data_IF_325562637948
#
_entry.id   IF_325562637948
#
_cell.length_a   1.000
_cell.length_b   1.000
_cell.length_c   1.000
_cell.angle_alpha   90.00
_cell.angle_beta   90.00
_cell.angle_gamma   90.00
#
_symmetry.space_group_name_H-M   'P 1'
#
loop_
_entity.id
_entity.type
_entity.pdbx_description
1 polymer ?
#
# COMPACT_ATOMS: atom_id res chain seq x y z
N UNK A 1 12.92 -2.93 2.23
CA UNK A 1 11.36 -3.02 1.86
C UNK A 1 10.76 -3.53 1.28
N UNK A 2 9.63 -4.62 1.56
CA UNK A 2 9.12 -5.77 0.80
C UNK A 2 7.48 -5.24 0.75
N UNK A 3 6.96 -5.36 -0.77
CA UNK A 3 5.95 -5.27 -1.63
C UNK A 3 5.40 -6.11 -2.42
N UNK A 4 3.95 -6.93 -2.29
CA UNK A 4 3.80 -7.55 -3.01
C UNK A 4 2.74 -7.14 -4.67
N UNK A 5 3.44 -7.12 -5.39
CA UNK A 5 2.83 -6.70 -6.72
C UNK A 5 2.30 -7.94 -7.40
N UNK A 6 1.49 -7.38 -8.65
CA UNK A 6 1.39 -8.00 -9.70
C UNK A 6 1.50 -7.49 -10.97
N UNK A 7 2.55 -7.88 -12.16
CA UNK A 7 2.49 -7.50 -13.30
C UNK A 7 1.48 -8.22 -14.68
N UNK A 8 1.09 -9.20 -14.07
CA UNK A 8 -0.23 -9.55 -15.15
C UNK A 8 -1.30 -9.72 -14.22
N UNK A 9 -2.30 -10.09 -14.65
CA UNK A 9 -3.48 -10.55 -13.75
C UNK A 9 -3.61 -12.59 -14.01
N UNK A 10 -4.24 -12.78 -12.75
CA UNK A 10 -4.39 -14.40 -12.99
C UNK A 10 -4.88 -14.78 -11.49
N UNK A 11 -4.12 -16.15 -11.19
CA UNK A 11 -4.06 -16.85 -9.69
C UNK A 11 -3.03 -16.42 -8.94
N UNK A 12 -3.05 -17.36 -7.89
CA UNK A 12 -2.49 -17.61 -7.03
C UNK A 12 -0.63 -17.09 -7.44
N UNK A 13 -0.60 -17.35 -8.32
CA UNK A 13 0.65 -17.61 -9.26
C UNK A 13 1.36 -16.37 -9.68
N UNK A 14 0.56 -15.21 -9.75
CA UNK A 14 0.81 -13.94 -10.18
C UNK A 14 1.70 -12.89 -9.38
N UNK A 15 1.34 -13.00 -8.18
CA UNK A 15 1.62 -12.62 -6.99
C UNK A 15 3.28 -11.92 -6.52
N UNK A 16 3.79 -11.50 -6.93
CA UNK A 16 5.20 -11.18 -6.45
C UNK A 16 5.95 -10.49 -5.49
N UNK A 17 6.72 -11.38 -4.57
CA UNK A 17 7.56 -10.37 -3.67
C UNK A 17 8.67 -9.62 -4.37
N UNK A 18 8.40 -8.06 -3.92
CA UNK A 18 9.78 -7.23 -4.85
C UNK A 18 10.35 -6.82 -3.50
N UNK A 19 11.74 -6.34 -3.47
CA UNK A 19 11.96 -5.20 -2.82
C UNK A 19 11.74 -3.91 -3.63
N UNK A 20 11.45 -2.91 -2.39
CA UNK A 20 10.99 -1.86 -2.81
C UNK A 20 11.96 -0.25 -2.30
N UNK A 21 12.08 1.22 -3.21
CA UNK A 21 12.66 1.36 -2.39
C UNK A 21 11.70 2.47 -2.11
N UNK A 22 11.42 3.55 -1.03
CA UNK A 22 10.13 4.74 -0.93
C UNK A 22 11.16 6.01 -1.53
N UNK A 23 10.66 6.77 -2.04
CA UNK A 23 10.83 7.80 -2.03
C UNK A 23 10.34 9.01 -0.83
N UNK A 24 11.01 10.12 -0.27
CA UNK A 24 10.32 10.69 0.24
C UNK A 24 8.61 11.03 -0.25
N UNK A 25 7.93 11.27 1.04
CA UNK A 25 6.40 11.50 0.74
C UNK A 25 6.02 13.03 0.24
N UNK A 26 5.01 12.70 -1.09
CA UNK A 26 4.94 13.98 -1.25
C UNK A 26 4.28 15.03 -0.35
N UNK A 27 4.00 16.27 -0.72
CA UNK A 27 3.81 17.25 0.06
C UNK A 27 2.59 16.53 0.99
N UNK A 28 1.67 16.45 0.33
CA UNK A 28 0.60 15.69 0.99
C UNK A 28 0.15 14.12 1.44
N UNK A 29 1.00 13.57 1.30
CA UNK A 29 1.42 12.26 2.19
C UNK A 29 2.36 11.99 3.45
N UNK A 30 2.16 11.08 3.86
CA UNK A 30 2.84 10.42 5.10
C UNK A 30 3.45 9.11 4.62
N UNK A 31 4.70 9.08 5.26
CA UNK A 31 5.09 7.13 5.03
C UNK A 31 4.78 6.19 6.35
N UNK A 32 4.28 5.16 5.59
CA UNK A 32 3.66 4.33 7.12
C UNK A 32 4.50 2.69 7.01
N UNK A 33 5.24 2.79 8.24
CA UNK A 33 5.22 1.88 8.77
C UNK A 33 4.71 0.76 9.14
N UNK A 34 3.84 -0.25 7.90
CA UNK A 34 3.09 -1.61 8.44
C UNK A 34 3.21 -1.79 9.51
N UNK A 35 2.35 -2.34 10.15
CA UNK A 35 2.18 -3.14 11.47
C UNK A 35 1.07 -4.21 11.56
N UNK A 36 0.34 -3.95 10.82
CA UNK A 36 -0.97 -5.04 10.61
C UNK A 36 -1.39 -4.77 8.82
N UNK A 37 -1.87 -5.93 8.09
CA UNK A 37 -2.63 -5.71 6.66
C UNK A 37 -3.76 -6.68 6.72
N UNK A 38 -4.56 -5.67 6.30
CA UNK A 38 -6.13 -5.84 5.94
C UNK A 38 -6.44 -7.36 4.61
N UNK A 39 -6.86 -8.47 4.52
CA UNK A 39 -6.67 -8.82 3.12
C UNK A 39 -8.72 -9.10 3.21
N UNK A 40 -8.58 -8.38 1.98
CA UNK A 40 -10.23 -8.65 1.52
C UNK A 40 -10.60 -9.61 0.34
N UNK A 41 -11.71 -10.22 0.55
CA UNK A 41 -12.13 -10.57 -1.02
C UNK A 41 -11.77 -10.31 -2.48
N UNK A 42 -12.06 -8.61 -2.20
CA UNK A 42 -11.80 -7.65 -3.65
C UNK A 42 -10.45 -7.64 -4.27
N UNK A 43 -9.39 -8.37 -3.31
CA UNK A 43 -8.11 -8.34 -3.29
C UNK A 43 -8.13 -9.62 -4.68
N UNK A 44 -8.59 -10.69 -4.07
CA UNK A 44 -9.12 -11.45 -5.36
C UNK A 44 -9.59 -10.80 -6.85
N UNK A 45 -10.90 -9.83 -6.93
CA UNK A 45 -10.89 -9.39 -8.12
C UNK A 45 -9.34 -8.59 -8.75
N UNK A 46 -8.91 -8.14 -7.91
CA UNK A 46 -8.19 -7.25 -8.61
C UNK A 46 -6.95 -8.46 -8.86
N UNK A 47 -6.34 -9.18 -8.70
CA UNK A 47 -5.82 -10.43 -8.87
C UNK A 47 -5.79 -10.65 -10.53
N UNK A 48 -7.52 -11.40 -10.13
CA UNK A 48 -7.47 -12.12 -11.49
C UNK A 48 -8.42 -11.07 -12.72
N UNK A 49 -8.15 -9.95 -12.66
CA UNK A 49 -8.42 -9.31 -13.31
C UNK A 49 -10.31 -8.78 -13.62
N UNK A 50 -10.81 -9.29 -12.40
CA UNK A 50 -12.14 -9.17 -12.98
C UNK A 50 -12.81 -7.87 -12.45
N UNK A 51 -11.89 -6.84 -11.61
CA UNK A 51 -12.00 -5.49 -11.82
C UNK A 51 -10.60 -4.70 -12.25
N UNK A 52 -10.49 -4.74 -13.58
CA UNK A 52 -9.53 -4.07 -14.42
C UNK A 52 -8.31 -2.92 -13.64
N UNK A 53 -7.17 -3.57 -13.57
CA UNK A 53 -6.17 -2.20 -13.19
C UNK A 53 -4.78 -2.09 -14.00
N UNK A 54 -4.56 -0.79 -14.22
CA UNK A 54 -3.21 -0.48 -14.56
C UNK A 54 -1.88 -1.24 -14.17
N UNK A 55 -1.55 -2.25 -14.81
CA UNK A 55 -0.07 -3.05 -14.27
C UNK A 55 0.81 -2.39 -14.84
N UNK A 56 2.09 -2.46 -13.98
CA UNK A 56 1.87 -3.45 -12.62
C UNK A 56 1.64 -2.32 -11.51
N UNK A 57 1.05 -3.37 -10.21
CA UNK A 57 0.41 -2.69 -9.25
C UNK A 57 0.59 -3.79 -7.82
N UNK A 58 0.64 -2.64 -7.14
CA UNK A 58 0.22 -3.27 -5.29
C UNK A 58 -0.39 -3.53 -5.28
N UNK A 59 -1.28 -4.82 -4.50
CA UNK A 59 -2.55 -5.25 -4.01
C UNK A 59 -2.71 -4.49 -2.27
N UNK A 60 -3.93 -4.65 -2.25
CA UNK A 60 -4.63 -4.54 -0.88
C UNK A 60 -5.27 -2.72 -0.63
N UNK A 61 -6.25 -2.87 -0.13
CA UNK A 61 -6.88 -1.92 0.91
C UNK A 61 -7.27 -1.05 1.98
N UNK A 62 -6.78 -1.83 3.03
CA UNK A 62 -6.45 -1.48 4.14
C UNK A 62 -4.74 -1.50 4.96
N UNK A 63 -4.85 -1.14 5.89
CA UNK A 63 -3.30 -1.25 6.70
C UNK A 63 -3.97 -0.70 7.99
N UNK A 64 -2.63 -0.45 9.10
CA UNK A 64 -2.33 -0.11 9.98
C UNK A 64 -1.23 0.11 10.48
N UNK A 65 -0.40 0.80 11.08
CA UNK A 65 1.10 1.09 11.36
C UNK A 65 0.89 2.21 11.92
N UNK A 66 2.58 2.67 12.29
CA UNK A 66 3.04 4.24 12.76
C UNK A 66 3.59 4.60 11.04
N UNK A 67 3.25 5.97 11.59
CA UNK A 67 4.11 7.38 10.53
C UNK A 67 5.34 7.56 10.50
N UNK A 68 6.24 7.20 9.76
CA UNK A 68 7.27 7.27 9.93
C UNK A 68 8.16 8.85 9.79
N UNK A 69 7.39 9.21 8.36
CA UNK A 69 7.56 10.43 7.64
C UNK A 69 6.42 11.03 7.40
N UNK A 70 6.75 12.77 7.64
CA UNK A 70 5.30 13.57 6.83
C UNK A 70 5.83 14.53 5.90
N UNK A 71 4.83 14.59 4.48
CA UNK A 71 4.61 15.84 3.53
C UNK A 71 4.39 17.19 3.77
N UNK A 72 5.27 18.32 3.51
CA UNK A 72 5.39 19.23 4.21
C UNK A 72 4.15 20.24 4.59
N UNK A 73 3.06 19.48 3.30
CA UNK A 73 1.38 20.23 4.13
C UNK A 73 0.68 19.18 5.29
N UNK A 74 1.09 18.40 5.54
CA UNK A 74 0.63 17.48 6.31
C UNK A 74 0.77 18.25 7.92
N UNK A 75 -0.37 18.53 8.22
CA UNK A 75 -0.96 19.63 9.63
C UNK A 75 -0.99 18.40 10.56
N UNK A 76 -2.24 17.17 10.05
CA UNK A 76 -2.99 16.84 11.60
C UNK A 76 -2.24 15.51 12.08
N UNK A 77 -1.14 15.37 11.14
CA UNK A 77 -0.37 14.08 11.17
C UNK A 77 1.08 14.39 11.65
N UNK A 78 1.65 12.89 12.65
CA UNK A 78 2.89 13.43 12.87
C UNK A 78 3.82 11.91 12.88
N UNK A 79 4.84 12.13 12.95
CA UNK A 79 5.69 10.66 13.29
C UNK A 79 5.65 10.59 14.74
N UNK A 80 5.69 9.20 14.66
CA UNK A 80 5.01 8.36 15.81
C UNK A 80 3.57 7.80 15.86
N UNK A 81 2.82 8.75 14.77
CA UNK A 81 1.30 8.60 15.32
C UNK A 81 0.91 7.06 14.88
N UNK A 82 -0.07 6.42 15.16
CA UNK A 82 -0.43 5.37 15.18
C UNK A 82 -1.70 5.11 14.07
N UNK A 83 -2.07 5.01 13.18
CA UNK A 83 -3.33 5.18 12.31
C UNK A 83 -3.25 3.81 11.43
N UNK A 84 -4.61 3.66 10.90
CA UNK A 84 -5.20 2.75 10.35
C UNK A 84 -6.05 3.61 9.21
N UNK A 85 -6.01 2.66 7.72
CA UNK A 85 -6.90 3.27 6.57
C UNK A 85 -7.31 2.02 5.74
N UNK A 86 -8.58 2.59 5.08
CA UNK A 86 -9.28 1.51 3.91
C UNK A 86 -9.39 2.54 3.03
N UNK A 87 -9.13 2.04 1.50
CA UNK A 87 -9.57 2.39 0.89
C UNK A 87 -8.22 2.81 -0.24
N UNK A 88 -8.67 3.62 -1.54
CA UNK A 88 -7.49 3.57 -2.80
C UNK A 88 -6.54 4.58 -2.07
N UNK A 89 -5.57 4.73 -2.48
CA UNK A 89 -4.69 3.93 -3.86
C UNK A 89 -4.17 2.45 -3.03
N UNK A 90 -4.33 1.63 -3.99
CA UNK A 90 -4.05 0.29 -3.73
C UNK A 90 -2.85 0.31 -3.52
N UNK A 91 -1.87 -0.74 -3.04
CA UNK A 91 -0.78 -1.18 -2.47
C UNK A 91 -0.31 -1.30 -0.86
N UNK A 92 -1.47 -2.08 -0.09
CA UNK A 92 -1.05 -2.12 1.03
C UNK A 92 -0.54 -3.59 1.87
N UNK A 93 -0.43 -4.77 0.74
CA UNK A 93 0.58 -5.26 0.70
C UNK A 93 1.75 -5.18 0.83
N UNK A 94 2.08 -4.47 1.74
CA UNK A 94 3.90 -4.07 1.59
C UNK A 94 4.58 -3.98 3.26
N UNK A 95 5.56 -3.55 3.44
CA UNK A 95 5.82 -3.44 4.60
C UNK A 95 6.23 -1.57 4.91
N UNK A 96 6.27 -0.98 4.03
CA UNK A 96 6.32 0.80 4.03
C UNK A 96 5.52 0.95 3.05
N UNK A 97 5.07 2.15 3.04
CA UNK A 97 3.90 3.23 1.63
C UNK A 97 3.91 4.04 2.19
N UNK A 98 3.75 5.40 1.29
CA UNK A 98 3.26 6.03 1.14
C UNK A 98 1.94 6.73 1.01
N UNK A 99 1.19 7.36 1.17
CA UNK A 99 -0.22 7.17 1.39
C UNK A 99 -0.35 8.43 1.90
N UNK A 100 -1.61 8.87 0.60
CA UNK A 100 -2.90 10.74 0.70
C UNK A 100 -3.22 10.52 2.09
#
# INVERSE_FOLDING_TARGET
MKAVEISKTGGPEVLEVKDISLNKPGPDQVTIEQKAIGLNYIDTYHRSGLYPLKLPIGLGLEGAGIITDVGDNVKDFKVGDKISYAGIPLGSYCSHRNYP
#
